data_IF_922523952377
#
_entry.id   IF_922523952377
#
_cell.length_a   1.000
_cell.length_b   1.000
_cell.length_c   1.000
_cell.angle_alpha   90.00
_cell.angle_beta   90.00
_cell.angle_gamma   90.00
#
_symmetry.space_group_name_H-M   'P 1'
#
loop_
_entity.id
_entity.type
_entity.pdbx_description
1 polymer ?
#
# COMPACT_ATOMS: atom_id res chain seq x y z
N UNK A 1 -26.26 5.46 -11.01
CA UNK A 1 -26.26 5.17 -9.65
C UNK A 1 -24.47 5.08 -10.01
N UNK A 2 -23.94 4.99 -11.13
CA UNK A 2 -22.73 4.80 -11.51
C UNK A 2 -21.95 6.47 -10.59
N UNK A 3 -22.09 7.81 -11.07
CA UNK A 3 -21.70 8.84 -10.58
C UNK A 3 -20.98 9.40 -9.36
N UNK A 4 -21.91 8.34 -8.16
CA UNK A 4 -21.20 8.97 -6.70
C UNK A 4 -20.39 8.02 -6.47
N UNK A 5 -19.64 7.06 -6.76
CA UNK A 5 -18.91 6.20 -6.31
C UNK A 5 -17.57 6.41 -7.49
N UNK A 6 -17.75 6.86 -8.38
CA UNK A 6 -16.90 7.52 -9.41
C UNK A 6 -16.53 8.71 -8.81
N UNK A 7 -17.51 9.83 -8.49
CA UNK A 7 -17.18 10.95 -7.60
C UNK A 7 -16.12 10.40 -6.57
N UNK A 8 -16.13 9.69 -5.99
CA UNK A 8 -15.38 9.68 -4.46
C UNK A 8 -14.42 9.02 -4.97
N UNK A 9 -13.90 8.50 -6.00
CA UNK A 9 -13.29 7.42 -6.39
C UNK A 9 -12.00 9.03 -7.07
N UNK A 10 -12.98 9.50 -7.69
CA UNK A 10 -12.35 10.63 -9.00
C UNK A 10 -11.73 11.58 -7.76
N UNK A 11 -12.24 11.76 -6.69
CA UNK A 11 -11.70 13.03 -5.86
C UNK A 11 -10.23 12.78 -5.17
N UNK A 12 -10.19 11.58 -4.81
CA UNK A 12 -8.76 10.53 -4.39
C UNK A 12 -7.73 10.36 -5.15
N UNK A 13 -8.50 10.21 -6.57
CA UNK A 13 -7.58 10.02 -8.20
C UNK A 13 -6.98 11.52 -8.53
N UNK A 14 -7.92 12.44 -8.53
CA UNK A 14 -7.04 14.04 -8.78
C UNK A 14 -6.01 14.49 -7.54
N UNK A 15 -6.29 14.32 -6.15
CA UNK A 15 -5.58 14.64 -4.94
C UNK A 15 -3.90 14.00 -5.08
N UNK A 16 -4.09 12.83 -5.45
CA UNK A 16 -2.78 11.75 -5.68
C UNK A 16 -1.79 12.22 -7.41
N UNK A 17 -2.85 12.72 -8.47
CA UNK A 17 -2.51 13.49 -9.45
C UNK A 17 -1.64 14.81 -9.02
N UNK A 18 -2.31 15.33 -7.77
CA UNK A 18 -1.86 16.99 -7.92
C UNK A 18 -0.49 16.71 -7.06
N UNK A 19 -0.27 16.26 -5.45
CA UNK A 19 0.88 15.65 -4.66
C UNK A 19 1.73 15.12 -6.27
N UNK A 20 1.50 14.41 -6.65
CA UNK A 20 2.34 13.93 -8.01
C UNK A 20 3.37 14.62 -8.52
N UNK A 21 2.13 15.69 -9.21
CA UNK A 21 2.94 17.10 -10.23
C UNK A 21 3.43 17.84 -9.58
N UNK A 22 2.98 18.15 -7.95
CA UNK A 22 3.71 19.12 -7.30
C UNK A 22 5.26 18.56 -7.07
N UNK A 23 5.39 17.09 -6.89
CA UNK A 23 6.72 16.89 -6.07
C UNK A 23 7.81 16.41 -7.69
N UNK A 24 7.13 16.06 -8.67
CA UNK A 24 7.80 15.96 -10.16
C UNK A 24 8.01 17.86 -10.21
N UNK A 25 7.42 19.12 -9.63
CA UNK A 25 7.98 20.23 -10.28
C UNK A 25 8.67 21.31 -9.45
N UNK A 26 8.30 20.29 -8.44
CA UNK A 26 9.66 20.80 -7.12
C UNK A 26 11.24 20.50 -7.08
N UNK A 27 12.09 21.84 -7.93
CA UNK A 27 13.57 21.57 -7.85
C UNK A 27 13.90 21.68 -6.05
N UNK A 28 13.79 22.22 -4.83
CA UNK A 28 14.50 22.06 -3.75
C UNK A 28 13.50 21.18 -3.03
N UNK A 29 13.47 19.90 -2.46
CA UNK A 29 13.03 19.09 -1.68
C UNK A 29 13.61 19.17 -0.72
N UNK A 30 13.08 19.14 1.04
CA UNK A 30 13.82 18.99 2.01
C UNK A 30 14.30 16.91 2.00
N UNK A 31 15.67 16.95 2.12
CA UNK A 31 15.31 15.36 2.25
C UNK A 31 15.47 14.98 3.52
N UNK A 32 14.37 14.21 4.02
CA UNK A 32 14.48 13.31 4.58
C UNK A 32 15.61 12.35 5.30
N UNK A 33 16.50 12.28 4.67
CA UNK A 33 17.67 11.73 5.02
C UNK A 33 18.87 12.05 5.50
N UNK A 34 19.62 11.24 6.54
CA UNK A 34 20.67 11.93 7.31
C UNK A 34 21.80 11.27 6.29
N UNK A 35 22.50 12.67 5.86
CA UNK A 35 23.41 13.10 4.88
C UNK A 35 22.55 12.00 3.33
N UNK A 36 24.00 11.78 2.43
CA UNK A 36 23.49 11.26 0.84
C UNK A 36 22.81 10.19 0.93
N UNK A 37 22.53 9.91 2.25
CA UNK A 37 21.64 7.88 2.25
C UNK A 37 20.30 7.75 1.71
N UNK A 38 19.83 6.89 1.55
CA UNK A 38 18.38 6.52 1.29
C UNK A 38 17.79 5.61 2.22
N UNK A 39 16.45 5.67 2.83
CA UNK A 39 15.81 4.88 3.96
C UNK A 39 15.31 4.37 3.41
N UNK A 40 14.78 2.89 3.61
CA UNK A 40 14.51 1.65 3.57
C UNK A 40 13.20 1.72 4.13
N UNK A 41 11.77 1.56 3.45
CA UNK A 41 10.94 0.86 3.81
C UNK A 41 10.31 -0.61 3.17
N UNK A 42 10.26 -1.21 4.06
CA UNK A 42 9.66 -2.38 3.90
C UNK A 42 7.95 -1.92 3.61
N UNK A 43 7.74 -2.92 2.43
CA UNK A 43 6.21 -3.03 2.21
C UNK A 43 5.56 -4.71 1.93
N UNK A 44 5.24 -5.54 2.67
CA UNK A 44 4.83 -6.50 2.81
C UNK A 44 3.55 -6.69 1.88
N UNK A 45 3.95 -7.63 1.33
CA UNK A 45 2.44 -7.75 -0.01
C UNK A 45 1.80 -9.18 0.11
N UNK A 46 0.71 -9.00 0.25
CA UNK A 46 -0.71 -10.36 0.63
C UNK A 46 -1.76 -10.08 -0.22
N UNK A 47 -2.05 -11.12 -0.93
CA UNK A 47 -3.20 -11.24 -1.57
C UNK A 47 -3.87 -12.34 -1.86
N UNK A 48 -5.69 -12.18 -1.76
CA UNK A 48 -6.39 -13.72 -1.80
C UNK A 48 -6.15 -14.12 -2.95
N UNK A 49 -6.05 -15.53 -3.39
CA UNK A 49 -5.66 -16.01 -4.29
C UNK A 49 -6.44 -15.72 -5.39
N UNK A 50 -7.78 -15.68 -5.10
CA UNK A 50 -8.78 -15.30 -6.38
C UNK A 50 -8.62 -13.40 -6.90
N UNK A 51 -8.17 -12.53 -6.32
CA UNK A 51 -7.88 -11.71 -6.32
C UNK A 51 -6.13 -11.59 -7.40
N UNK A 52 -5.34 -12.66 -6.51
CA UNK A 52 -4.21 -12.72 -7.51
C UNK A 52 -4.51 -13.44 -9.17
N UNK A 53 -5.58 -14.46 -9.12
CA UNK A 53 -5.78 -15.17 -10.25
C UNK A 53 -6.90 -13.63 -11.43
N UNK A 54 -7.58 -12.93 -10.26
CA UNK A 54 -8.49 -11.72 -11.58
C UNK A 54 -7.82 -11.08 -11.74
N UNK A 55 -6.30 -10.30 -11.20
CA UNK A 55 -5.40 -9.80 -11.39
C UNK A 55 -4.34 -9.76 -12.73
N UNK A 56 -4.29 -11.62 -12.82
CA UNK A 56 -3.34 -12.10 -13.77
C UNK A 56 -4.33 -12.11 -15.32
N UNK A 57 -5.39 -12.74 -15.11
CA UNK A 57 -6.28 -12.70 -16.08
C UNK A 57 -6.27 -11.16 -16.99
N UNK A 58 -6.11 -10.13 -16.53
CA UNK A 58 -6.17 -8.81 -16.86
C UNK A 58 -4.83 -8.75 -17.66
N UNK A 59 -3.95 -9.50 -17.77
CA UNK A 59 -2.28 -9.32 -18.50
C UNK A 59 -2.38 -10.40 -19.21
N UNK A 60 -2.74 -11.39 -19.05
CA UNK A 60 -2.40 -12.70 -20.13
C UNK A 60 -3.88 -13.36 -20.48
N UNK A 61 -3.83 -13.69 -21.41
CA UNK A 61 -4.84 -13.79 -22.30
C UNK A 61 -4.35 -15.64 -22.54
N UNK A 62 -5.38 -16.55 -21.46
CA UNK A 62 -5.93 -17.77 -21.18
C UNK A 62 -5.33 -18.83 -20.39
N UNK A 63 -5.60 -19.19 -19.49
CA UNK A 63 -5.56 -20.40 -18.71
C UNK A 63 -3.62 -20.61 -18.09
N UNK A 64 -2.96 -19.49 -17.43
CA UNK A 64 -1.73 -19.79 -16.73
C UNK A 64 -1.87 -20.73 -15.85
N UNK A 65 -0.75 -21.01 -15.69
CA UNK A 65 0.36 -21.89 -14.75
C UNK A 65 0.20 -21.35 -13.77
N UNK A 66 0.24 -21.64 -12.58
CA UNK A 66 -0.16 -20.88 -11.15
C UNK A 66 0.93 -19.95 -10.82
N UNK A 67 2.33 -20.18 -11.25
CA UNK A 67 3.45 -19.57 -11.23
C UNK A 67 3.94 -18.62 -12.14
N UNK A 68 2.88 -18.48 -13.21
CA UNK A 68 2.96 -17.41 -14.16
C UNK A 68 1.94 -16.45 -13.75
N UNK A 69 0.69 -16.79 -12.77
CA UNK A 69 -0.33 -16.09 -12.34
C UNK A 69 0.36 -15.01 -10.82
N UNK A 70 1.13 -15.59 -9.73
CA UNK A 70 1.76 -15.73 -9.17
C UNK A 70 2.95 -14.08 -9.98
N UNK A 71 3.68 -14.64 -10.72
CA UNK A 71 4.58 -13.75 -11.50
C UNK A 71 4.24 -12.39 -11.91
N UNK A 72 2.76 -12.65 -12.84
CA UNK A 72 2.41 -11.52 -13.32
C UNK A 72 1.62 -10.46 -12.65
N UNK A 73 1.42 -10.78 -11.27
CA UNK A 73 0.82 -10.43 -10.05
C UNK A 73 1.82 -9.71 -9.37
N UNK A 74 3.19 -10.27 -8.88
CA UNK A 74 4.23 -9.90 -8.80
C UNK A 74 4.50 -8.33 -9.43
N UNK A 75 4.71 -8.83 -10.65
CA UNK A 75 4.86 -7.59 -12.09
C UNK A 75 4.06 -6.17 -11.80
N UNK A 76 2.88 -6.64 -11.17
CA UNK A 76 1.66 -5.67 -11.07
C UNK A 76 2.38 -5.06 -10.09
N UNK A 77 2.49 -5.31 -8.80
CA UNK A 77 2.83 -4.78 -7.50
C UNK A 77 4.18 -4.06 -7.68
N UNK A 78 5.06 -4.57 -8.36
CA UNK A 78 6.43 -3.63 -8.43
C UNK A 78 6.41 -2.58 -9.22
N UNK A 79 5.12 -2.53 -10.68
CA UNK A 79 4.83 -1.31 -11.46
C UNK A 79 4.66 -0.21 -10.50
N UNK A 80 3.85 -0.28 -9.18
CA UNK A 80 3.27 0.48 -7.74
C UNK A 80 4.41 1.01 -7.51
N UNK A 81 5.36 0.12 -6.79
CA UNK A 81 6.60 0.39 -6.33
C UNK A 81 7.46 1.37 -6.67
N UNK A 82 7.55 0.59 -8.17
CA UNK A 82 8.43 2.10 -8.88
C UNK A 82 7.96 2.94 -8.80
N UNK A 83 6.58 3.40 -9.10
CA UNK A 83 5.97 4.72 -9.39
C UNK A 83 5.94 5.58 -8.06
N UNK A 84 5.50 4.42 -7.20
CA UNK A 84 5.73 5.49 -5.26
C UNK A 84 7.24 5.67 -5.02
N UNK A 85 8.15 5.05 -5.25
CA UNK A 85 9.41 5.39 -5.68
C UNK A 85 10.43 6.57 -5.93
N UNK A 86 9.89 6.60 -7.18
CA UNK A 86 10.25 7.62 -8.51
C UNK A 86 9.34 9.05 -7.98
N UNK A 87 8.43 9.03 -6.86
CA UNK A 87 8.06 9.94 -5.68
C UNK A 87 8.83 10.38 -4.81
N UNK A 88 9.42 9.15 -4.13
CA UNK A 88 9.85 9.22 -2.48
C UNK A 88 11.38 9.70 -3.16
N UNK A 89 12.10 8.80 -3.80
CA UNK A 89 13.57 8.94 -3.88
C UNK A 89 14.17 10.83 -3.72
N UNK A 90 13.57 11.33 -4.20
CA UNK A 90 13.74 12.70 -4.07
C UNK A 90 13.45 13.35 -2.40
N UNK A 91 12.83 12.94 -1.78
CA UNK A 91 12.96 12.95 0.14
C UNK A 91 14.57 11.90 0.54
N UNK A 92 15.14 11.16 -0.11
CA UNK A 92 15.83 10.47 0.30
C UNK A 92 15.12 8.99 1.12
N UNK A 93 14.09 8.52 0.87
CA UNK A 93 12.94 7.32 1.38
C UNK A 93 12.58 6.30 -0.05
N UNK A 94 13.17 5.25 0.11
CA UNK A 94 12.93 4.13 -1.01
C UNK A 94 11.62 2.84 -0.21
N UNK A 95 10.37 2.49 -0.95
CA UNK A 95 10.05 1.25 -0.48
C UNK A 95 10.71 0.22 -0.95
N UNK A 96 11.03 -1.33 -0.14
CA UNK A 96 11.26 -2.71 -0.61
C UNK A 96 9.92 -3.50 -0.30
N UNK A 97 9.56 -3.86 -1.56
CA UNK A 97 8.81 -4.93 -1.84
C UNK A 97 8.96 -6.06 -0.97
N UNK A 98 8.38 -6.74 -0.10
CA UNK A 98 8.36 -8.33 0.36
C UNK A 98 7.42 -9.01 0.27
N UNK A 99 7.44 -10.41 -0.70
CA UNK A 99 6.84 -11.18 -1.02
C UNK A 99 6.92 -12.49 -0.14
N UNK A 100 7.30 -12.68 0.61
CA UNK A 100 8.05 -13.71 1.50
C UNK A 100 5.92 -14.68 2.28
N UNK A 101 5.29 -13.98 2.15
CA UNK A 101 4.02 -14.62 2.56
C UNK A 101 2.77 -14.34 1.22
N UNK A 102 3.32 -14.55 0.24
CA UNK A 102 2.39 -13.33 -0.77
C UNK A 102 0.77 -13.85 -0.92
N UNK A 103 1.16 -15.21 -0.81
CA UNK A 103 -0.50 -15.80 -1.26
C UNK A 103 -0.84 -16.33 0.68
N UNK A 104 -2.08 -15.54 0.74
CA UNK A 104 -3.15 -16.19 2.12
C UNK A 104 -2.93 -17.29 2.82
N UNK A 105 -3.17 -18.03 1.83
CA UNK A 105 -3.15 -20.14 2.26
C UNK A 105 -2.62 -20.25 3.35
N UNK A 106 -1.16 -19.58 4.00
CA UNK A 106 -0.18 -19.65 5.01
C UNK A 106 -0.82 -18.83 6.05
N UNK A 107 -1.95 -17.64 6.07
CA UNK A 107 -2.31 -17.18 6.85
C UNK A 107 -3.33 -18.31 7.90
N UNK A 108 -3.66 -18.21 8.60
CA UNK A 108 -4.99 -19.48 8.77
C UNK A 108 -6.21 -18.56 9.35
N UNK A 109 -6.64 -17.69 8.29
CA UNK A 109 -7.58 -16.48 8.83
C UNK A 109 -8.43 -17.33 8.00
N UNK A 110 -10.03 -17.94 8.12
CA UNK A 110 -11.04 -18.48 7.11
C UNK A 110 -11.51 -16.83 7.48
N UNK A 111 -11.32 -16.47 6.29
CA UNK A 111 -12.02 -15.14 5.93
C UNK A 111 -13.33 -15.55 5.51
N UNK A 112 -14.58 -15.03 5.87
CA UNK A 112 -16.08 -15.63 6.08
C UNK A 112 -16.26 -14.83 4.83
N UNK A 113 -16.84 -15.36 3.71
CA UNK A 113 -16.68 -14.86 2.10
C UNK A 113 -17.81 -14.41 2.45
N UNK A 114 -19.35 -14.68 3.35
CA UNK A 114 -20.23 -14.04 3.72
C UNK A 114 -20.27 -12.36 4.23
N UNK A 115 -18.79 -11.87 4.56
CA UNK A 115 -18.88 -11.10 5.39
C UNK A 115 -18.32 -9.67 3.87
N UNK A 116 -18.26 -10.16 2.85
CA UNK A 116 -18.37 -9.12 1.58
C UNK A 116 -19.96 -8.92 1.08
N UNK A 117 -20.74 -9.45 1.80
CA UNK A 117 -21.98 -8.21 1.39
C UNK A 117 -22.40 -7.71 2.51
N UNK A 118 -21.71 -6.98 3.69
CA UNK A 118 -21.42 -5.95 4.46
C UNK A 118 -20.92 -4.66 3.97
N UNK A 119 -21.48 -3.88 4.20
CA UNK A 119 -21.18 -2.52 3.34
C UNK A 119 -19.70 -1.47 4.20
N UNK A 120 -19.30 -2.67 5.14
CA UNK A 120 -17.59 -2.42 5.27
C UNK A 120 -17.21 -3.41 5.78
N UNK A 121 -17.57 -4.29 5.26
CA UNK A 121 -16.24 -5.83 4.84
C UNK A 121 -14.91 -5.60 4.62
N UNK A 122 -14.21 -4.52 4.01
CA UNK A 122 -12.73 -4.09 4.08
C UNK A 122 -12.38 -3.71 5.44
N UNK A 123 -13.05 -3.14 6.05
CA UNK A 123 -12.43 -2.21 7.57
C UNK A 123 -12.36 -3.81 8.49
N UNK A 124 -13.67 -4.28 8.90
CA UNK A 124 -14.00 -5.86 9.47
C UNK A 124 -12.40 -7.00 9.09
N UNK A 125 -12.29 -7.19 7.76
CA UNK A 125 -11.34 -7.76 7.10
C UNK A 125 -9.89 -7.23 7.71
N UNK A 126 -9.88 -6.20 7.72
CA UNK A 126 -8.52 -4.94 7.96
C UNK A 126 -8.16 -5.43 9.51
N UNK A 127 -9.15 -4.94 10.36
CA UNK A 127 -9.28 -5.09 11.56
C UNK A 127 -9.02 -6.77 12.40
N UNK A 128 -9.27 -7.48 11.40
CA UNK A 128 -8.88 -9.30 12.00
C UNK A 128 -7.59 -9.36 11.20
N UNK A 129 -7.20 -8.76 10.40
CA UNK A 129 -5.78 -9.08 9.58
C UNK A 129 -4.85 -8.35 10.77
N UNK A 130 -5.57 -7.37 10.92
CA UNK A 130 -4.53 -6.14 12.21
C UNK A 130 -4.18 -7.01 13.62
N UNK A 131 -4.76 -7.37 13.80
CA UNK A 131 -5.18 -8.39 15.47
C UNK A 131 -4.34 -9.29 15.13
N UNK A 132 -4.27 -10.71 13.90
CA UNK A 132 -3.34 -11.51 13.82
C UNK A 132 -2.10 -11.12 13.40
N UNK A 133 -1.56 -9.78 12.65
CA UNK A 133 -0.47 -9.01 12.75
C UNK A 133 0.28 -8.99 14.22
N UNK A 134 -0.58 -8.01 14.66
CA UNK A 134 0.09 -7.79 16.24
C UNK A 134 0.14 -9.05 16.98
N UNK A 135 -0.39 -10.09 16.80
CA UNK A 135 -0.39 -11.25 17.70
C UNK A 135 1.15 -12.60 17.64
N UNK A 136 1.16 -11.96 16.09
CA UNK A 136 2.37 -13.31 15.41
C UNK A 136 3.73 -12.53 15.03
N UNK A 137 3.91 -11.20 14.51
CA UNK A 137 5.11 -10.71 14.42
C UNK A 137 5.57 -9.10 15.48
N UNK A 138 6.44 -9.67 16.13
CA UNK A 138 7.15 -8.78 17.15
C UNK A 138 7.69 -7.24 16.45
N UNK A 139 7.92 -6.89 15.24
CA UNK A 139 8.49 -5.90 14.43
C UNK A 139 7.26 -4.67 14.44
N UNK A 140 6.93 -4.18 14.80
CA UNK A 140 5.88 -2.69 14.73
C UNK A 140 6.77 -2.03 13.84
N UNK A 141 7.43 -2.18 12.97
CA UNK A 141 7.60 -1.39 12.04
C UNK A 141 7.63 -1.60 10.72
N UNK A 142 7.60 -0.97 9.39
CA UNK A 142 6.65 -1.40 8.44
C UNK A 142 5.59 -1.15 7.87
N UNK A 143 5.02 -1.27 6.21
CA UNK A 143 3.71 -1.58 5.88
C UNK A 143 3.69 -3.08 5.80
N UNK A 144 2.42 -3.42 5.89
CA UNK A 144 1.78 -4.30 5.38
C UNK A 144 0.21 -4.39 4.22
N UNK A 145 0.38 -4.88 3.16
CA UNK A 145 -0.56 -4.18 2.13
C UNK A 145 -1.51 -5.76 2.43
N UNK A 146 -2.61 -6.16 2.79
CA UNK A 146 -3.30 -6.99 2.41
C UNK A 146 -4.32 -6.51 1.06
N UNK A 147 -4.68 -7.58 -0.01
CA UNK A 147 -5.78 -6.92 -1.42
C UNK A 147 -6.18 -8.12 -0.68
N UNK A 148 -7.59 -8.53 -0.49
CA UNK A 148 -8.65 -9.19 -0.30
C UNK A 148 -9.95 -9.38 -1.55
N UNK A 149 -10.15 -10.27 -2.16
CA UNK A 149 -11.20 -10.29 -3.20
C UNK A 149 -12.62 -10.26 -2.54
N UNK A 150 -13.80 -9.68 -3.02
CA UNK A 150 -15.24 -10.14 -2.60
C UNK A 150 -16.22 -10.47 -3.97
N UNK A 151 -16.58 -11.82 -3.80
CA UNK A 151 -17.14 -12.20 -5.51
C UNK A 151 -18.43 -11.38 -5.40
N UNK A 152 -18.99 -10.63 -4.33
CA UNK A 152 -20.22 -10.42 -4.50
C UNK A 152 -19.98 -8.90 -3.58
N UNK A 153 -19.91 -7.87 -4.08
CA UNK A 153 -19.62 -6.30 -3.60
C UNK A 153 -21.05 -6.05 -2.68
N UNK A 154 -21.75 -5.51 -1.84
CA UNK A 154 -23.28 -4.67 -1.55
C UNK A 154 -22.35 -3.11 -2.27
N UNK A 155 -23.87 -3.24 -2.96
CA UNK A 155 -23.99 -1.73 -3.82
C UNK A 155 -23.55 -0.76 -2.68
N UNK A 156 -23.96 -0.22 -1.50
CA UNK A 156 -24.24 -0.17 -0.62
C UNK A 156 -22.52 0.59 0.13
N UNK A 157 -21.85 -0.42 -0.42
CA UNK A 157 -20.02 0.02 0.14
C UNK A 157 -19.29 0.75 -0.28
N UNK A 158 -19.12 1.88 0.21
CA UNK A 158 -18.47 3.48 -0.35
C UNK A 158 -16.79 3.38 0.23
N UNK A 159 -16.19 2.35 0.76
CA UNK A 159 -14.71 2.03 1.24
C UNK A 159 -14.42 1.43 0.75
N UNK A 160 -12.91 1.52 -0.10
CA UNK A 160 -12.33 0.19 -0.65
C UNK A 160 -10.84 -0.19 -0.23
N UNK A 161 -10.46 0.80 0.81
CA UNK A 161 -9.78 1.23 1.69
C UNK A 161 -9.79 0.78 2.71
N UNK A 162 -8.79 0.24 3.60
CA UNK A 162 -8.68 0.83 5.18
C UNK A 162 -7.42 0.74 5.60
N UNK A 163 -6.77 1.62 6.47
CA UNK A 163 -5.59 2.02 7.26
C UNK A 163 -5.80 1.66 8.31
N UNK A 164 -5.32 0.92 9.15
CA UNK A 164 -4.77 0.46 10.56
C UNK A 164 -3.47 0.87 11.16
N UNK A 165 -3.13 2.17 12.00
CA UNK A 165 -1.97 2.16 12.20
C UNK A 165 -1.65 0.99 13.57
N UNK A 166 -0.18 0.54 13.65
CA UNK A 166 0.44 -0.58 14.08
C UNK A 166 1.30 0.01 15.09
N UNK A 167 1.05 0.40 16.27
CA UNK A 167 2.30 1.30 17.41
C UNK A 167 2.39 2.26 16.56
N UNK A 168 3.93 2.21 16.61
CA UNK A 168 4.07 3.83 16.23
C UNK A 168 4.88 4.04 14.64
N UNK A 169 5.32 2.77 14.37
CA UNK A 169 5.84 2.68 13.26
C UNK A 169 5.17 1.86 12.04
N UNK A 170 4.40 1.23 12.66
CA UNK A 170 4.07 -0.43 11.32
C UNK A 170 2.02 0.88 10.58
N UNK A 171 2.10 0.39 9.55
CA UNK A 171 0.65 -0.05 9.36
C UNK A 171 -0.10 -1.57 8.71
N UNK A 172 -1.05 -1.45 9.07
CA UNK A 172 -1.73 -2.57 7.98
C UNK A 172 -2.68 -1.84 7.30
N UNK A 173 -2.83 -1.97 5.60
CA UNK A 173 -3.67 -1.59 4.52
C UNK A 173 -4.40 -3.07 4.45
N UNK A 174 -5.16 -2.55 4.40
CA UNK A 174 -6.33 -3.62 3.71
C UNK A 174 -7.42 -2.80 2.64
N UNK A 175 -6.68 -3.70 1.49
CA UNK A 175 -7.82 -2.95 -0.07
C UNK A 175 -8.31 -4.06 -0.51
N UNK A 176 -9.70 -3.69 -1.08
CA UNK A 176 -10.88 -4.41 -1.34
C UNK A 176 -10.22 -4.15 -3.21
N UNK A 177 -10.25 -5.93 -3.59
CA UNK A 177 -9.97 -5.73 -4.77
C UNK A 177 -11.35 -5.17 -5.89
N UNK A 178 -10.96 -4.86 -7.26
CA UNK A 178 -12.45 -4.02 -8.18
C UNK A 178 -11.41 -4.53 -9.57
N UNK A 179 -10.65 -3.23 -9.68
CA UNK A 179 -10.24 -3.01 -11.57
C UNK A 179 -8.60 -2.61 -10.82
N UNK A 180 -7.71 -3.39 -11.61
CA UNK A 180 -6.35 -3.40 -11.76
C UNK A 180 -6.02 -1.74 -11.52
N UNK A 181 -6.31 -1.13 -12.54
CA UNK A 181 -5.82 0.32 -12.79
C UNK A 181 -6.42 1.49 -11.47
N UNK A 182 -7.81 1.05 -11.15
CA UNK A 182 -8.42 1.80 -9.75
C UNK A 182 -7.58 1.44 -8.51
N UNK A 183 -7.61 0.40 -8.55
CA UNK A 183 -6.89 -0.55 -7.48
C UNK A 183 -5.38 0.00 -7.54
N UNK A 184 -4.50 0.26 -8.08
CA UNK A 184 -3.14 1.02 -8.29
C UNK A 184 -3.57 2.24 -7.88
N UNK A 185 -3.98 3.28 -8.05
CA UNK A 185 -4.31 4.42 -7.59
C UNK A 185 -4.47 4.38 -5.93
N UNK A 186 -5.65 3.50 -5.44
CA UNK A 186 -6.11 3.64 -4.31
C UNK A 186 -4.58 2.90 -3.32
N UNK A 187 -3.97 2.11 -3.91
CA UNK A 187 -2.78 1.50 -3.28
C UNK A 187 -1.65 2.80 -3.25
N UNK A 188 -1.46 3.85 -4.03
CA UNK A 188 -0.58 4.59 -3.92
C UNK A 188 -0.78 5.48 -3.38
N UNK A 189 -2.46 6.04 -3.08
CA UNK A 189 -3.32 7.16 -2.21
C UNK A 189 -3.03 6.80 -0.77
N UNK A 190 -3.08 5.15 0.05
CA UNK A 190 -3.41 4.97 0.95
C UNK A 190 -1.70 4.85 1.69
N UNK A 191 -0.71 4.41 0.40
CA UNK A 191 0.48 4.28 1.22
C UNK A 191 0.97 5.70 1.30
N UNK A 192 1.02 6.84 0.46
CA UNK A 192 1.40 8.84 0.72
C UNK A 192 0.75 8.89 1.98
N UNK A 193 -0.31 8.67 2.17
CA UNK A 193 -1.41 9.09 3.20
C UNK A 193 -1.11 8.33 4.71
N UNK A 194 -0.47 7.36 4.75
CA UNK A 194 -0.16 6.62 5.78
C UNK A 194 1.63 6.78 5.83
N UNK A 195 2.62 7.01 4.91
CA UNK A 195 3.53 7.87 5.27
C UNK A 195 3.34 9.08 5.73
N UNK A 196 2.70 10.27 5.64
CA UNK A 196 2.37 11.37 5.61
C UNK A 196 1.49 10.86 7.29
N UNK A 197 1.61 10.23 7.60
CA UNK A 197 0.38 9.71 8.87
C UNK A 197 -0.69 10.46 9.19
N UNK A 198 -1.31 10.76 7.43
CA UNK A 198 -2.60 11.70 7.41
C UNK A 198 -3.45 10.28 6.79
N UNK A 199 -3.91 9.23 7.79
CA UNK A 199 -4.72 8.33 7.47
C UNK A 199 -6.21 8.60 7.06
N UNK A 200 -6.27 9.98 6.96
CA UNK A 200 -8.14 10.06 6.78
C UNK A 200 -8.10 11.56 6.38
N UNK A 201 -7.38 11.97 5.48
CA UNK A 201 -7.26 13.17 4.90
C UNK A 201 -7.47 12.60 3.39
N UNK A 202 -8.15 13.64 2.70
CA UNK A 202 -8.78 13.17 1.35
C UNK A 202 -7.15 14.05 0.44
N UNK A 203 -6.67 15.49 0.85
CA UNK A 203 -5.71 16.07 0.33
C UNK A 203 -4.87 16.09 0.88
N UNK A 204 -3.46 16.27 0.62
CA UNK A 204 -2.44 16.39 0.85
C UNK A 204 -1.29 16.97 0.37
N UNK A 205 -1.09 18.25 0.56
CA UNK A 205 -0.11 19.02 0.02
C UNK A 205 1.43 18.57 -0.12
N UNK A 206 2.18 18.92 -0.87
CA UNK A 206 3.59 18.41 -0.37
C UNK A 206 4.15 18.80 0.29
N UNK A 207 3.76 20.06 1.39
CA UNK A 207 4.35 20.56 2.93
C UNK A 207 4.29 19.62 3.61
N UNK A 208 3.17 19.40 4.15
CA UNK A 208 2.68 18.22 4.86
C UNK A 208 3.09 16.98 4.22
N UNK A 209 2.95 16.42 3.06
CA UNK A 209 3.36 15.51 3.01
C UNK A 209 5.12 15.09 3.21
N UNK A 210 5.74 16.27 2.71
CA UNK A 210 7.43 15.88 3.53
C UNK A 210 7.58 15.91 4.68
N UNK A 211 6.52 17.22 5.47
CA UNK A 211 6.74 17.18 7.39
C UNK A 211 6.40 15.69 7.56
N UNK A 212 4.85 15.33 7.39
CA UNK A 212 5.01 13.61 7.97
C UNK A 212 5.79 12.81 7.48
N UNK A 213 6.32 12.44 6.09
CA UNK A 213 7.22 11.85 5.68
C UNK A 213 8.69 11.70 6.64
N UNK A 214 9.46 13.14 6.65
CA UNK A 214 10.44 12.98 7.39
C UNK A 214 9.97 12.98 8.78
N UNK A 215 8.91 13.21 9.55
CA UNK A 215 8.75 12.76 11.13
C UNK A 215 8.55 11.34 10.89
N UNK A 216 7.96 10.36 10.39
CA UNK A 216 8.09 9.08 9.99
C UNK A 216 9.65 8.31 10.08
N UNK A 217 10.05 9.04 9.12
CA UNK A 217 11.72 8.69 8.89
C UNK A 217 12.43 8.21 10.47
N UNK A 218 12.52 9.75 10.76
CA UNK A 218 13.49 10.27 11.59
C UNK A 218 12.84 9.22 13.41
N UNK A 219 11.41 9.05 13.19
CA UNK A 219 11.24 8.50 14.39
C UNK A 219 11.20 6.97 14.16
N UNK A 220 11.01 6.36 13.10
CA UNK A 220 10.99 5.01 12.67
C UNK A 220 12.21 3.92 12.10
N UNK A 221 13.10 4.82 11.29
CA UNK A 221 14.24 4.46 10.56
C UNK A 221 15.35 5.49 11.38
N UNK A 222 15.38 5.47 12.40
CA UNK A 222 16.61 6.36 12.71
C UNK A 222 17.79 5.21 12.88
N UNK A 223 18.91 5.29 12.54
CA UNK A 223 20.39 4.86 12.62
C UNK A 223 20.60 3.38 13.20
N UNK A 224 19.82 2.53 13.91
CA UNK A 224 20.17 1.57 14.76
C UNK A 224 19.31 0.64 13.95
N UNK A 225 20.05 0.14 13.18
CA UNK A 225 19.44 -1.20 12.06
C UNK A 225 18.92 -2.27 12.68
N UNK A 226 17.52 -2.32 12.37
CA UNK A 226 16.52 -3.17 12.55
C UNK A 226 16.23 -3.59 11.11
N UNK A 227 15.91 -5.17 11.70
CA UNK A 227 16.68 -6.29 10.31
C UNK A 227 15.36 -5.92 9.51
N UNK A 228 14.54 -5.36 9.11
CA UNK A 228 13.39 -4.65 8.35
C UNK A 228 13.60 -3.60 7.49
N UNK A 229 14.70 -2.54 7.97
CA UNK A 229 15.05 -1.07 7.37
C UNK A 229 16.13 -1.14 7.45
N UNK A 230 17.06 -1.11 6.66
CA UNK A 230 18.54 -1.16 5.88
C UNK A 230 18.85 0.64 5.77
N UNK A 231 20.08 1.43 6.16
CA UNK A 231 20.69 2.37 5.90
C UNK A 231 21.87 1.23 4.38
N UNK A 232 20.48 1.70 3.18
CA UNK A 232 21.53 1.50 1.86
C UNK A 232 21.97 2.65 0.85
N UNK A 233 23.34 1.87 0.45
CA UNK A 233 24.32 3.17 -0.46
C UNK A 233 22.89 3.20 -1.66
N UNK A 234 23.25 4.27 -2.48
CA UNK A 234 22.28 5.13 -3.70
C UNK A 234 22.83 3.49 -4.41
N UNK A 235 21.83 3.04 -4.84
CA UNK A 235 21.93 2.26 -5.88
C UNK A 235 21.69 3.03 -7.59
N UNK A 236 22.70 3.94 -7.73
CA UNK A 236 22.02 4.49 -9.08
C UNK A 236 22.02 2.94 -9.98
N UNK A 237 21.18 2.68 -10.60
CA UNK A 237 20.55 2.32 -11.53
C UNK A 237 20.52 3.38 -13.29
#
# INVERSE_FOLDING_TARGET
MNNKIALALLSTLINAITLRKEILNTEDIERCSYRSGIYNIMIRISVEEEASLTISEQFVISHGIPAQITSVTILYFNTIINELNQMLIPFGVQLIADYRDFVFENLPVLLDTRECSESDAIIKKTEHMSINYKLRRLSGTGFRLFVFYCPFINKETKIWSHAIPVRDCGVVLGIMYHNPQIMRQVIINEILKSLAREYNIDDINLEKFNLGLCNYTHECLSVLSNFLGGYGPLLMS
#
